data_IF_315005451955
#
_entry.id   IF_315005451955
#
_cell.length_a   1.000
_cell.length_b   1.000
_cell.length_c   1.000
_cell.angle_alpha   90.00
_cell.angle_beta   90.00
_cell.angle_gamma   90.00
#
_symmetry.space_group_name_H-M   'P 1'
#
loop_
_entity.id
_entity.type
_entity.pdbx_description
1 polymer ?
#
# COMPACT_ATOMS: atom_id res chain seq x y z
N UNK A 1 16.91 30.35 -35.50
CA UNK A 1 17.02 30.87 -36.82
C UNK A 1 17.58 32.51 -36.60
N UNK A 2 18.85 33.15 -37.09
CA UNK A 2 20.20 32.95 -36.97
C UNK A 2 20.66 33.69 -36.02
N UNK A 3 22.29 34.50 -36.67
CA UNK A 3 23.46 33.87 -37.23
C UNK A 3 24.10 33.92 -36.26
N UNK A 4 25.37 32.56 -36.83
CA UNK A 4 26.95 32.87 -36.76
C UNK A 4 27.37 32.94 -37.87
N UNK A 5 28.37 34.15 -37.87
CA UNK A 5 29.31 34.53 -38.45
C UNK A 5 31.18 34.28 -37.70
N UNK A 6 32.28 34.26 -38.14
CA UNK A 6 33.21 33.74 -39.02
C UNK A 6 34.20 34.28 -38.81
N UNK A 7 35.48 33.52 -39.09
CA UNK A 7 36.87 33.50 -39.42
C UNK A 7 38.07 32.19 -38.81
N UNK A 8 38.65 31.48 -39.68
CA UNK A 8 38.89 32.02 -41.06
C UNK A 8 39.69 30.67 -41.71
N UNK A 9 40.05 29.88 -42.42
CA UNK A 9 41.27 29.57 -43.42
C UNK A 9 42.56 28.34 -42.72
N UNK A 10 42.39 27.38 -43.69
CA UNK A 10 43.44 26.90 -43.86
C UNK A 10 43.93 25.55 -43.42
N UNK A 11 44.42 24.27 -44.46
CA UNK A 11 44.31 23.04 -43.67
C UNK A 11 45.95 22.63 -43.67
N UNK A 12 46.59 21.35 -43.17
CA UNK A 12 47.34 20.60 -43.23
C UNK A 12 47.02 19.43 -43.60
N UNK A 13 48.52 18.22 -44.37
CA UNK A 13 48.19 18.04 -45.56
C UNK A 13 47.75 16.29 -45.23
N UNK A 14 47.32 15.91 -46.58
CA UNK A 14 46.75 14.47 -46.62
C UNK A 14 47.99 13.92 -46.59
N UNK A 15 47.86 12.61 -46.12
CA UNK A 15 48.66 11.50 -45.87
C UNK A 15 48.76 10.67 -44.58
N UNK A 16 47.48 9.99 -44.76
CA UNK A 16 47.91 7.96 -43.61
C UNK A 16 46.33 7.74 -44.04
N UNK A 17 46.49 6.73 -45.21
CA UNK A 17 45.11 5.73 -45.16
C UNK A 17 45.20 4.63 -43.88
N UNK A 18 44.45 4.04 -43.29
CA UNK A 18 44.65 3.11 -42.09
C UNK A 18 44.77 2.07 -43.23
N UNK A 19 46.22 1.24 -42.45
CA UNK A 19 46.59 0.03 -43.67
C UNK A 19 45.39 -1.09 -43.70
N UNK A 20 45.65 -0.88 -45.10
CA UNK A 20 44.20 -1.96 -46.17
C UNK A 20 44.57 -3.38 -45.85
N UNK A 21 43.18 -4.42 -45.98
CA UNK A 21 42.91 -5.00 -45.73
C UNK A 21 44.35 -6.19 -46.98
N UNK A 22 44.95 -6.73 -45.92
CA UNK A 22 45.76 -7.85 -46.50
C UNK A 22 45.42 -8.91 -47.40
N UNK A 23 46.29 -9.06 -48.74
CA UNK A 23 45.41 -9.73 -49.16
C UNK A 23 45.75 -11.72 -48.79
N UNK A 24 45.72 -12.84 -49.45
CA UNK A 24 46.07 -13.77 -48.72
C UNK A 24 47.32 -14.14 -48.38
N UNK A 25 47.71 -14.91 -47.62
CA UNK A 25 49.08 -14.86 -47.04
C UNK A 25 50.05 -15.75 -48.03
N UNK A 26 50.88 -15.31 -49.05
CA UNK A 26 51.31 -16.34 -49.70
C UNK A 26 52.26 -16.07 -48.90
N UNK A 27 53.19 -17.57 -48.85
CA UNK A 27 54.62 -17.92 -47.73
C UNK A 27 55.91 -16.54 -47.91
N UNK A 28 55.92 -15.65 -47.57
CA UNK A 28 57.17 -15.14 -46.96
C UNK A 28 57.78 -15.26 -45.97
N UNK A 29 58.66 -16.01 -45.26
CA UNK A 29 59.22 -16.09 -44.11
C UNK A 29 60.01 -14.54 -44.14
N UNK A 30 60.22 -14.06 -43.02
CA UNK A 30 61.46 -13.31 -42.84
C UNK A 30 61.91 -14.15 -41.32
N UNK A 31 63.16 -13.82 -41.09
CA UNK A 31 63.89 -14.21 -40.22
C UNK A 31 63.94 -12.79 -39.25
N UNK A 32 63.49 -13.26 -37.62
CA UNK A 32 63.99 -12.75 -36.83
C UNK A 32 63.94 -13.41 -35.41
N UNK A 33 64.74 -13.72 -34.71
CA UNK A 33 64.76 -13.82 -33.34
C UNK A 33 64.35 -14.33 -32.03
N UNK A 34 64.59 -15.82 -31.96
CA UNK A 34 63.98 -16.10 -30.42
C UNK A 34 63.31 -16.29 -29.38
N UNK A 35 62.23 -16.18 -29.28
CA UNK A 35 61.56 -15.65 -27.84
C UNK A 35 59.99 -16.11 -28.01
N UNK A 36 59.60 -17.52 -27.78
CA UNK A 36 57.73 -17.68 -27.54
C UNK A 36 56.83 -16.88 -28.22
N UNK A 37 57.38 -16.36 -29.40
CA UNK A 37 56.16 -15.16 -30.32
C UNK A 37 55.18 -16.04 -31.25
N UNK A 38 56.24 -17.29 -31.50
CA UNK A 38 56.00 -18.28 -32.86
C UNK A 38 54.06 -18.78 -32.87
N UNK A 39 54.47 -19.37 -31.25
CA UNK A 39 52.71 -19.73 -30.75
C UNK A 39 51.48 -18.69 -30.93
N UNK A 40 51.77 -17.94 -30.78
CA UNK A 40 50.84 -16.74 -31.42
C UNK A 40 50.61 -16.22 -32.44
N UNK A 41 51.58 -15.92 -32.96
CA UNK A 41 51.83 -16.13 -34.43
C UNK A 41 51.00 -16.97 -34.90
N UNK A 42 51.74 -18.18 -35.02
CA UNK A 42 50.86 -19.40 -35.81
C UNK A 42 49.37 -19.50 -35.30
N UNK A 43 48.84 -19.46 -33.65
CA UNK A 43 47.66 -19.43 -33.53
C UNK A 43 46.96 -18.49 -34.02
N UNK A 44 47.01 -16.95 -34.59
CA UNK A 44 46.53 -16.31 -35.35
C UNK A 44 46.50 -16.17 -36.73
N UNK A 45 47.54 -17.25 -37.06
CA UNK A 45 47.43 -17.71 -38.96
C UNK A 45 46.32 -18.63 -38.95
N UNK A 46 46.33 -19.72 -37.68
CA UNK A 46 45.65 -20.78 -37.90
C UNK A 46 43.77 -20.26 -37.78
N UNK A 47 43.24 -19.16 -37.14
CA UNK A 47 42.28 -18.79 -36.78
C UNK A 47 41.77 -18.18 -38.13
N UNK A 48 43.19 -17.31 -38.27
CA UNK A 48 42.62 -16.28 -39.88
C UNK A 48 42.06 -17.53 -41.14
N UNK A 49 43.30 -18.43 -40.86
CA UNK A 49 42.95 -19.34 -42.08
C UNK A 49 41.53 -20.43 -41.96
N UNK A 50 40.83 -20.40 -40.75
CA UNK A 50 39.91 -21.19 -40.17
C UNK A 50 38.83 -20.49 -40.72
N UNK A 51 38.74 -18.88 -40.75
CA UNK A 51 37.53 -17.42 -40.82
C UNK A 51 37.63 -17.41 -42.26
N UNK A 52 38.42 -17.73 -42.87
CA UNK A 52 39.02 -17.22 -43.86
C UNK A 52 38.44 -18.61 -44.77
N UNK A 53 38.57 -19.32 -44.40
CA UNK A 53 38.02 -20.88 -44.90
C UNK A 53 36.28 -20.53 -44.72
N UNK A 54 35.84 -20.74 -43.59
CA UNK A 54 34.44 -20.25 -43.60
C UNK A 54 34.02 -18.88 -44.25
N UNK A 55 34.58 -17.80 -44.57
CA UNK A 55 33.80 -16.60 -45.49
C UNK A 55 33.71 -17.02 -47.34
N UNK A 56 34.91 -18.24 -47.21
CA UNK A 56 34.68 -18.19 -48.83
C UNK A 56 33.76 -19.04 -49.07
N UNK A 57 33.36 -20.41 -47.78
CA UNK A 57 31.98 -21.00 -47.59
C UNK A 57 30.50 -20.20 -47.99
N UNK A 58 30.69 -18.79 -46.52
CA UNK A 58 29.30 -18.43 -46.63
C UNK A 58 29.12 -17.25 -48.32
N UNK A 59 30.48 -17.13 -48.97
CA UNK A 59 30.46 -16.49 -49.79
C UNK A 59 30.12 -17.29 -51.59
N UNK A 60 30.26 -18.40 -51.02
CA UNK A 60 29.29 -19.48 -52.20
C UNK A 60 28.38 -19.74 -51.80
N UNK A 61 27.54 -19.47 -51.19
CA UNK A 61 26.42 -20.20 -49.97
C UNK A 61 25.96 -18.60 -49.72
N UNK A 62 25.49 -17.50 -49.76
CA UNK A 62 25.33 -16.21 -49.56
C UNK A 62 23.77 -16.16 -49.14
N UNK A 63 23.15 -16.57 -50.32
CA UNK A 63 21.47 -16.18 -49.90
C UNK A 63 21.06 -17.35 -49.39
N UNK A 64 21.67 -18.68 -49.40
CA UNK A 64 21.04 -20.16 -48.81
C UNK A 64 21.68 -19.67 -47.07
N UNK A 65 22.64 -18.83 -47.00
CA UNK A 65 23.25 -18.61 -45.41
C UNK A 65 22.14 -18.06 -44.64
N UNK A 66 22.07 -16.57 -45.50
CA UNK A 66 21.43 -16.06 -45.04
C UNK A 66 19.48 -16.27 -44.89
N UNK A 67 18.78 -16.97 -45.94
CA UNK A 67 17.91 -17.49 -45.33
C UNK A 67 17.48 -18.06 -44.61
N UNK A 68 18.59 -19.23 -44.27
CA UNK A 68 18.54 -19.91 -43.12
C UNK A 68 18.79 -19.16 -41.93
N UNK A 69 19.72 -18.34 -41.45
CA UNK A 69 19.99 -17.10 -40.87
C UNK A 69 18.74 -16.28 -40.44
N UNK A 70 17.68 -15.84 -41.31
CA UNK A 70 16.49 -14.66 -40.71
C UNK A 70 15.61 -16.19 -40.33
N UNK A 71 15.49 -16.91 -40.82
CA UNK A 71 14.72 -18.11 -40.38
C UNK A 71 14.40 -18.42 -39.21
N UNK A 72 15.68 -19.01 -39.08
CA UNK A 72 16.32 -19.39 -37.43
C UNK A 72 16.30 -18.44 -36.11
N UNK A 73 16.60 -16.78 -36.89
CA UNK A 73 16.37 -15.78 -35.88
C UNK A 73 14.31 -15.05 -35.82
N UNK A 74 14.03 -15.42 -36.84
CA UNK A 74 12.83 -14.89 -36.82
C UNK A 74 12.02 -16.45 -36.04
N UNK A 75 12.45 -17.51 -36.18
CA UNK A 75 11.87 -18.62 -35.12
C UNK A 75 12.48 -18.46 -33.58
N UNK A 76 13.46 -17.55 -33.57
CA UNK A 76 13.88 -17.28 -32.14
C UNK A 76 12.97 -16.47 -31.40
N UNK A 77 12.86 -15.21 -32.66
CA UNK A 77 12.24 -14.02 -32.08
C UNK A 77 10.35 -14.37 -31.51
N UNK A 78 9.84 -15.70 -32.01
CA UNK A 78 8.67 -16.08 -31.73
C UNK A 78 8.28 -16.40 -30.46
N UNK A 79 9.97 -16.77 -29.90
CA UNK A 79 9.90 -17.15 -28.24
C UNK A 79 9.68 -15.81 -27.64
N UNK A 80 9.58 -14.55 -27.74
CA UNK A 80 9.62 -13.31 -26.93
C UNK A 80 8.13 -13.26 -27.10
N UNK A 81 6.99 -13.98 -27.90
CA UNK A 81 6.05 -13.81 -27.11
C UNK A 81 5.14 -14.52 -25.90
N UNK A 82 6.39 -15.48 -25.58
CA UNK A 82 5.80 -16.17 -24.10
C UNK A 82 6.85 -15.32 -22.85
N UNK A 83 7.94 -14.12 -23.21
CA UNK A 83 7.95 -13.19 -22.24
C UNK A 83 6.71 -12.74 -21.30
N UNK A 84 7.09 -13.44 -19.53
CA UNK A 84 6.70 -12.47 -18.93
C UNK A 84 7.27 -11.78 -18.37
N UNK A 85 6.83 -10.37 -18.19
CA UNK A 85 7.18 -9.52 -17.27
C UNK A 85 7.09 -9.48 -15.54
N UNK A 86 8.07 -10.19 -15.10
CA UNK A 86 7.93 -9.83 -13.65
C UNK A 86 7.89 -8.38 -12.96
N UNK A 87 6.18 -8.26 -12.26
CA UNK A 87 5.97 -6.99 -11.85
C UNK A 87 5.93 -7.31 -9.89
N UNK A 88 6.28 -8.46 -9.13
CA UNK A 88 6.10 -8.76 -7.82
C UNK A 88 7.51 -7.74 -7.58
N UNK A 89 7.43 -6.78 -6.60
CA UNK A 89 8.46 -6.30 -5.81
C UNK A 89 9.23 -7.06 -5.06
N UNK A 90 8.79 -8.28 -4.11
CA UNK A 90 9.10 -9.07 -3.28
C UNK A 90 10.39 -10.34 -4.26
N UNK A 91 9.81 -10.79 -5.46
CA UNK A 91 11.00 -11.42 -6.08
C UNK A 91 11.62 -10.44 -6.69
N UNK A 92 11.49 -9.33 -6.84
CA UNK A 92 12.53 -8.37 -7.73
C UNK A 92 13.60 -8.19 -7.00
N UNK A 93 13.71 -7.81 -5.45
CA UNK A 93 14.21 -7.56 -4.69
C UNK A 93 14.67 -8.61 -3.57
N UNK A 94 14.54 -9.76 -3.68
CA UNK A 94 14.68 -10.87 -2.60
C UNK A 94 15.91 -11.57 -3.38
N UNK A 95 16.67 -11.74 -2.95
CA UNK A 95 17.77 -12.76 -3.07
C UNK A 95 17.44 -14.05 -3.24
N UNK A 96 17.52 -14.85 -4.54
CA UNK A 96 16.50 -16.32 -4.32
C UNK A 96 17.87 -17.34 -4.12
N UNK A 97 17.46 -18.16 -3.05
CA UNK A 97 18.06 -18.80 -2.22
C UNK A 97 19.18 -18.68 -0.94
N UNK A 98 18.42 -16.78 -1.02
CA UNK A 98 19.31 -16.57 0.59
C UNK A 98 17.88 -17.21 1.79
N UNK A 99 18.69 -16.93 3.14
CA UNK A 99 17.58 -16.93 3.93
C UNK A 99 15.76 -16.19 4.16
N UNK A 100 16.59 -15.57 3.79
CA UNK A 100 15.06 -14.74 4.06
C UNK A 100 13.93 -15.48 2.53
N UNK A 101 14.44 -15.56 1.47
CA UNK A 101 13.92 -16.62 0.47
C UNK A 101 13.07 -17.71 0.96
N UNK A 102 14.02 -18.46 2.04
CA UNK A 102 13.63 -20.00 2.75
C UNK A 102 12.27 -19.71 3.67
N UNK A 103 12.41 -17.83 4.56
CA UNK A 103 11.53 -17.63 5.38
C UNK A 103 9.86 -16.74 4.62
N UNK A 104 10.35 -16.77 3.80
CA UNK A 104 9.57 -16.21 2.58
C UNK A 104 8.36 -17.25 2.43
N UNK A 105 9.07 -18.20 1.90
CA UNK A 105 8.79 -19.52 1.52
C UNK A 105 7.73 -20.11 2.46
N UNK A 106 8.28 -20.36 3.48
CA UNK A 106 7.56 -21.15 4.90
C UNK A 106 6.76 -20.27 5.25
N UNK A 107 6.71 -18.65 4.98
CA UNK A 107 5.51 -18.15 5.53
C UNK A 107 4.32 -18.18 4.75
N UNK A 108 4.68 -17.93 3.32
CA UNK A 108 3.65 -18.29 2.56
C UNK A 108 2.64 -19.87 2.52
N UNK A 109 3.57 -20.87 2.59
CA UNK A 109 2.98 -21.94 2.73
C UNK A 109 2.12 -22.03 4.01
N UNK A 110 2.68 -21.48 5.09
CA UNK A 110 1.75 -22.03 6.45
C UNK A 110 0.69 -20.54 6.49
N UNK A 111 1.12 -19.44 5.77
CA UNK A 111 0.05 -18.42 6.23
C UNK A 111 -0.83 -18.12 4.86
N UNK A 112 -0.06 -18.36 4.08
CA UNK A 112 -0.96 -18.21 2.33
C UNK A 112 -0.44 -16.98 1.28
N UNK A 113 -0.37 -16.94 0.86
CA UNK A 113 0.37 -15.82 -0.33
C UNK A 113 0.49 -14.54 -0.18
N UNK A 114 -0.36 -14.35 0.76
CA UNK A 114 0.09 -12.60 0.67
C UNK A 114 -0.20 -12.59 2.57
N UNK A 115 -0.03 -11.62 2.66
CA UNK A 115 -0.03 -10.64 4.10
C UNK A 115 -0.99 -10.77 4.69
N UNK A 116 -1.43 -10.85 5.78
CA UNK A 116 -2.24 -10.75 6.62
C UNK A 116 -3.66 -9.47 6.64
N UNK A 117 -3.06 -8.44 6.44
CA UNK A 117 -4.26 -7.46 5.84
C UNK A 117 -3.14 -6.05 4.94
N UNK A 118 -3.62 -5.76 4.54
CA UNK A 118 -2.97 -4.40 3.77
C UNK A 118 -3.55 -3.36 3.83
N UNK A 119 -2.84 -2.42 4.07
CA UNK A 119 -2.71 -0.77 5.12
C UNK A 119 -3.05 0.28 3.61
N UNK A 120 -4.16 1.14 4.12
CA UNK A 120 -4.61 2.10 3.07
C UNK A 120 -4.06 3.90 4.04
N UNK A 121 -3.35 4.18 3.83
CA UNK A 121 -2.54 5.23 4.91
C UNK A 121 -3.37 6.98 3.72
N UNK A 122 -3.17 7.08 4.78
CA UNK A 122 -3.99 8.99 4.62
C UNK A 122 -2.83 9.94 5.05
N UNK A 123 -2.21 10.53 4.81
CA UNK A 123 -0.95 11.65 5.58
C UNK A 123 -1.66 12.50 5.41
N UNK A 124 -1.58 14.06 6.88
CA UNK A 124 -1.75 15.11 6.38
C UNK A 124 -0.59 16.15 7.14
N UNK A 125 -0.20 17.11 6.59
CA UNK A 125 0.98 17.96 6.86
C UNK A 125 0.97 19.03 6.12
N UNK A 126 1.17 20.31 7.39
CA UNK A 126 1.19 21.81 6.74
C UNK A 126 1.47 22.34 5.82
N UNK A 127 0.87 23.38 5.50
CA UNK A 127 1.57 23.56 4.01
C UNK A 127 2.57 24.17 3.98
N UNK A 128 3.08 25.22 5.48
CA UNK A 128 4.40 25.28 5.48
C UNK A 128 5.03 24.72 6.73
N UNK A 129 6.70 24.35 5.89
CA UNK A 129 7.22 24.03 6.99
C UNK A 129 7.09 24.60 8.27
N UNK A 130 7.51 23.26 9.53
CA UNK A 130 7.85 23.45 10.93
C UNK A 130 6.13 24.11 11.63
N UNK A 131 5.14 24.53 10.45
CA UNK A 131 3.71 24.61 11.51
C UNK A 131 3.41 23.32 12.53
N UNK A 132 2.85 23.80 13.59
CA UNK A 132 1.94 23.00 14.12
C UNK A 132 1.17 22.40 13.86
N UNK A 133 0.63 20.62 14.00
CA UNK A 133 -0.32 20.17 13.17
C UNK A 133 -1.58 20.16 14.74
N UNK A 134 -0.88 19.79 15.87
CA UNK A 134 -1.66 19.61 16.70
C UNK A 134 -2.81 20.78 17.22
N UNK A 135 -3.45 21.42 16.29
CA UNK A 135 -4.76 22.22 16.91
C UNK A 135 -6.07 21.49 16.64
N UNK A 136 -7.19 21.55 17.22
CA UNK A 136 -8.17 21.76 16.59
C UNK A 136 -9.20 21.64 15.60
N UNK A 137 -8.06 22.91 14.24
CA UNK A 137 -8.54 23.22 13.11
C UNK A 137 -8.21 22.19 12.00
N UNK A 138 -6.45 21.70 12.46
CA UNK A 138 -6.03 20.51 11.44
C UNK A 138 -6.68 19.13 11.54
N UNK A 139 -7.10 19.24 12.99
CA UNK A 139 -7.62 17.56 13.26
C UNK A 139 -9.05 17.28 12.44
N UNK A 140 -9.88 18.71 12.07
CA UNK A 140 -11.10 18.74 12.48
C UNK A 140 -10.74 18.61 10.21
N UNK A 141 -10.13 19.56 9.81
CA UNK A 141 -9.71 18.70 8.33
C UNK A 141 -9.22 17.18 8.07
N UNK A 142 -8.89 17.03 9.48
CA UNK A 142 -8.27 15.23 9.14
C UNK A 142 -9.56 14.60 9.03
N UNK A 143 -10.34 14.80 9.85
CA UNK A 143 -11.77 13.97 10.50
C UNK A 143 -12.39 14.21 8.67
N UNK A 144 -12.45 15.51 8.15
CA UNK A 144 -13.05 15.61 7.09
C UNK A 144 -12.51 14.83 5.87
N UNK A 145 -11.26 14.48 5.53
CA UNK A 145 -10.27 13.48 4.97
C UNK A 145 -10.85 12.39 5.29
N UNK A 146 -11.03 12.10 6.69
CA UNK A 146 -10.95 10.23 6.99
C UNK A 146 -12.58 10.12 6.93
N UNK A 147 -13.31 10.90 6.79
CA UNK A 147 -14.59 10.51 6.25
C UNK A 147 -15.01 10.60 5.70
N UNK A 148 -14.15 11.15 4.51
CA UNK A 148 -14.48 10.93 3.06
C UNK A 148 -14.24 9.65 2.82
N UNK A 149 -12.86 9.26 2.87
CA UNK A 149 -12.22 7.65 3.04
C UNK A 149 -13.22 7.02 3.12
N UNK A 150 -13.76 7.13 4.39
CA UNK A 150 -14.37 5.71 5.37
C UNK A 150 -15.79 5.32 4.49
N UNK A 151 -16.02 6.59 3.85
CA UNK A 151 -17.44 7.26 2.73
C UNK A 151 -17.10 5.99 1.61
N UNK A 152 -16.02 6.00 0.68
CA UNK A 152 -15.78 5.10 0.13
C UNK A 152 -16.52 4.11 -0.58
N UNK A 153 -17.16 3.43 -1.60
CA UNK A 153 -18.16 2.89 -1.82
C UNK A 153 -18.22 2.51 -3.40
N UNK A 154 -17.59 1.44 -3.60
CA UNK A 154 -17.36 0.87 -5.16
C UNK A 154 -19.04 -0.29 -5.36
N UNK A 155 -18.92 -0.28 -6.69
CA UNK A 155 -19.90 -1.37 -6.78
C UNK A 155 -19.26 -2.46 -8.18
N UNK A 156 -19.21 -3.85 -7.83
CA UNK A 156 -18.61 -4.50 -8.38
C UNK A 156 -19.51 -5.75 -8.34
N UNK A 157 -19.74 -6.93 -9.97
CA UNK A 157 -20.77 -7.66 -9.47
C UNK A 157 -22.03 -7.94 -8.89
N UNK A 158 -22.77 -6.50 -9.57
CA UNK A 158 -24.14 -6.15 -8.64
C UNK A 158 -24.15 -5.94 -7.55
N UNK A 159 -23.20 -5.82 -6.58
CA UNK A 159 -23.26 -6.07 -5.42
C UNK A 159 -22.58 -4.29 -4.72
N UNK A 160 -22.07 -3.88 -3.83
CA UNK A 160 -21.24 -2.81 -3.25
C UNK A 160 -20.97 -3.15 -1.80
N UNK A 161 -19.65 -2.60 -2.64
CA UNK A 161 -18.21 -2.73 -1.30
C UNK A 161 -18.17 -1.25 -0.89
N UNK A 162 -18.49 -1.40 0.85
CA UNK A 162 -18.11 -0.52 1.40
C UNK A 162 -16.72 -0.47 2.61
N UNK A 163 -16.36 0.29 3.11
CA UNK A 163 -15.65 -0.05 4.56
C UNK A 163 -15.64 -0.88 4.99
N UNK A 164 -17.18 -0.90 5.73
CA UNK A 164 -17.57 -2.11 6.48
C UNK A 164 -17.33 -3.20 6.35
N UNK A 165 -17.10 -3.61 5.21
CA UNK A 165 -17.70 -4.94 4.19
C UNK A 165 -16.03 -5.82 4.00
N UNK A 166 -15.10 -4.63 3.76
CA UNK A 166 -13.51 -4.99 3.13
C UNK A 166 -12.42 -4.77 4.42
N UNK A 167 -12.85 -4.15 5.02
CA UNK A 167 -11.94 -3.67 6.36
C UNK A 167 -11.38 -5.12 7.75
N UNK A 168 -10.53 -4.79 7.28
CA UNK A 168 -10.04 -5.70 8.46
C UNK A 168 -10.38 -5.71 9.97
N UNK A 169 -11.10 -6.98 10.88
CA UNK A 169 -11.68 -7.17 12.02
C UNK A 169 -11.09 -8.07 13.18
N UNK A 170 -10.22 -7.73 13.44
CA UNK A 170 -9.28 -8.19 14.60
C UNK A 170 -10.55 -9.01 15.64
N UNK A 171 -10.08 -10.36 15.38
CA UNK A 171 -10.82 -11.25 17.13
C UNK A 171 -12.11 -11.05 17.25
N UNK A 172 -13.06 -11.46 15.90
CA UNK A 172 -14.41 -11.35 15.76
C UNK A 172 -15.05 -12.45 16.83
N UNK A 173 -15.78 -12.48 17.69
CA UNK A 173 -15.58 -13.71 19.10
C UNK A 173 -16.96 -14.54 18.37
N UNK A 174 -16.96 -15.34 18.46
CA UNK A 174 -17.80 -16.63 17.89
C UNK A 174 -19.25 -16.36 18.95
N UNK A 175 -20.51 -16.13 18.78
CA UNK A 175 -21.93 -16.09 20.16
C UNK A 175 -22.85 -16.85 19.38
N UNK A 176 -23.18 -17.63 20.57
CA UNK A 176 -24.55 -18.84 20.07
C UNK A 176 -25.41 -18.45 19.83
N UNK A 177 -25.85 -16.70 20.92
CA UNK A 177 -26.84 -16.63 20.33
C UNK A 177 -26.53 -15.47 19.17
N UNK A 178 -27.39 -15.90 17.88
CA UNK A 178 -27.90 -15.31 16.86
C UNK A 178 -28.33 -14.24 16.59
N UNK A 179 -29.31 -13.40 17.47
CA UNK A 179 -29.49 -12.17 17.55
C UNK A 179 -28.77 -11.23 17.72
N UNK A 180 -27.53 -11.62 18.48
CA UNK A 180 -26.54 -10.90 19.48
C UNK A 180 -25.35 -10.85 18.31
N UNK A 181 -24.97 -11.96 18.00
CA UNK A 181 -23.99 -12.26 16.39
C UNK A 181 -24.14 -11.90 15.47
N UNK A 182 -25.69 -11.22 14.88
CA UNK A 182 -26.16 -10.40 13.70
C UNK A 182 -25.86 -9.00 14.03
N UNK A 183 -25.64 -9.12 15.44
CA UNK A 183 -25.65 -7.23 15.88
C UNK A 183 -24.42 -6.99 15.89
N UNK A 184 -23.61 -7.95 16.55
CA UNK A 184 -22.21 -8.12 16.37
C UNK A 184 -21.34 -8.11 15.48
N UNK A 185 -21.63 -8.77 14.42
CA UNK A 185 -21.25 -8.62 12.43
C UNK A 185 -21.64 -7.52 11.91
N UNK A 186 -22.66 -7.05 12.05
CA UNK A 186 -22.72 -5.59 12.22
C UNK A 186 -21.94 -3.98 12.76
N UNK A 187 -21.89 -4.01 14.21
CA UNK A 187 -21.21 -3.47 14.86
C UNK A 187 -19.80 -3.17 15.15
N UNK A 188 -18.95 -4.69 15.04
CA UNK A 188 -17.62 -4.93 15.08
C UNK A 188 -16.95 -4.00 13.94
N UNK A 189 -15.62 -3.16 14.74
CA UNK A 189 -15.07 -1.82 14.80
C UNK A 189 -14.37 -2.32 13.41
N UNK A 190 -14.35 -1.69 12.18
CA UNK A 190 -12.87 -1.90 11.63
C UNK A 190 -11.26 -1.05 12.31
N UNK A 191 -10.62 -2.31 11.92
CA UNK A 191 -9.48 -1.44 12.77
C UNK A 191 -8.42 -0.38 11.80
N UNK A 192 -8.97 0.75 12.58
CA UNK A 192 -8.42 2.10 11.58
C UNK A 192 -7.60 2.49 12.72
N UNK A 193 -6.37 3.14 12.24
CA UNK A 193 -5.15 3.35 13.25
C UNK A 193 -5.16 4.88 12.84
N UNK A 194 -5.85 5.81 14.00
CA UNK A 194 -5.95 6.95 13.41
C UNK A 194 -6.13 8.01 15.18
N UNK A 195 -5.35 9.01 14.92
CA UNK A 195 -5.57 10.04 16.08
C UNK A 195 -6.69 10.41 16.10
N UNK A 196 -7.82 10.24 15.81
CA UNK A 196 -9.17 10.64 15.69
C UNK A 196 -9.56 9.87 17.15
N UNK A 197 -9.38 8.63 17.19
CA UNK A 197 -9.71 7.70 18.01
C UNK A 197 -9.29 8.47 19.32
N UNK A 198 -8.32 9.31 20.13
CA UNK A 198 -8.63 9.92 21.11
C UNK A 198 -9.93 10.80 21.52
N UNK A 199 -10.33 11.01 20.63
CA UNK A 199 -11.87 11.89 20.33
C UNK A 199 -13.05 11.32 20.14
N UNK A 200 -14.22 11.66 20.69
CA UNK A 200 -15.96 11.38 20.07
C UNK A 200 -15.83 10.55 18.72
N UNK A 201 -15.20 11.73 17.64
CA UNK A 201 -15.17 11.79 16.05
C UNK A 201 -15.01 10.64 15.45
N UNK A 202 -13.86 9.83 16.42
CA UNK A 202 -13.21 8.05 15.95
C UNK A 202 -14.56 7.31 15.19
N UNK A 203 -15.26 7.77 16.12
CA UNK A 203 -16.64 7.48 16.55
C UNK A 203 -17.36 6.95 14.84
N UNK A 204 -17.35 8.07 14.60
CA UNK A 204 -17.72 8.27 13.08
C UNK A 204 -17.11 8.20 11.45
N UNK A 205 -16.16 7.69 11.89
CA UNK A 205 -15.46 6.68 10.97
C UNK A 205 -15.59 5.21 10.84
N UNK A 206 -16.41 4.62 11.70
CA UNK A 206 -17.09 3.20 12.22
C UNK A 206 -18.38 3.67 11.39
N UNK A 207 -18.38 2.53 10.08
CA UNK A 207 -19.76 2.44 9.55
C UNK A 207 -20.42 1.46 9.63
N UNK A 208 -20.73 0.73 10.80
CA UNK A 208 -21.63 -0.20 11.33
C UNK A 208 -23.03 0.31 11.77
N UNK A 209 -23.36 0.08 11.56
CA UNK A 209 -24.97 0.27 12.65
C UNK A 209 -26.22 -0.82 12.81
N UNK A 210 -26.42 -1.39 13.99
CA UNK A 210 -27.66 -2.31 14.18
C UNK A 210 -28.87 -1.48 14.54
N UNK A 211 -29.86 -2.15 13.99
CA UNK A 211 -31.57 -1.77 14.47
C UNK A 211 -31.66 -2.41 15.23
N UNK A 212 -32.04 -2.23 16.57
CA UNK A 212 -32.97 -2.91 17.71
C UNK A 212 -34.45 -1.69 18.22
N UNK A 213 -35.52 -2.80 17.82
CA UNK A 213 -36.75 -2.63 18.22
C UNK A 213 -37.13 -1.31 19.54
N UNK A 214 -37.63 -0.50 18.96
CA UNK A 214 -37.31 0.72 20.25
C UNK A 214 -36.41 1.34 20.27
N UNK A 215 -35.68 1.78 19.67
CA UNK A 215 -34.45 2.72 19.47
C UNK A 215 -34.33 3.37 18.62
N UNK A 216 -33.23 4.20 18.30
CA UNK A 216 -32.66 5.08 16.60
C UNK A 216 -31.58 3.57 16.74
N UNK A 217 -31.52 3.70 15.19
CA UNK A 217 -29.86 2.90 14.66
C UNK A 217 -28.67 2.83 15.83
N UNK A 218 -28.63 1.79 15.98
CA UNK A 218 -27.20 2.10 17.07
C UNK A 218 -25.94 1.98 15.61
N UNK A 219 -25.16 3.09 16.75
CA UNK A 219 -23.79 3.48 15.80
C UNK A 219 -22.81 3.86 17.08
N UNK A 220 -21.80 3.24 16.56
CA UNK A 220 -20.48 3.87 17.55
C UNK A 220 -20.78 5.44 18.27
N UNK A 221 -21.35 6.23 17.77
CA UNK A 221 -21.45 7.92 17.77
C UNK A 221 -22.25 7.73 18.93
N UNK A 222 -23.39 7.00 19.30
CA UNK A 222 -24.62 7.03 19.95
C UNK A 222 -24.23 6.05 21.13
N UNK A 223 -23.21 4.64 21.19
CA UNK A 223 -23.74 3.83 21.58
C UNK A 223 -22.87 3.73 23.19
N UNK A 224 -23.51 3.28 23.78
CA UNK A 224 -22.46 3.45 25.43
C UNK A 224 -22.83 1.77 25.33
N UNK A 225 -21.83 1.02 25.39
CA UNK A 225 -21.83 -0.64 25.71
C UNK A 225 -22.38 -1.21 27.24
N UNK A 226 -22.15 -0.35 28.10
CA UNK A 226 -22.30 -0.57 29.52
C UNK A 226 -23.70 -0.37 29.73
N UNK A 227 -24.36 0.83 29.12
CA UNK A 227 -25.29 1.29 29.74
C UNK A 227 -26.61 0.33 28.73
N UNK A 228 -26.10 -0.02 27.33
CA UNK A 228 -26.71 -0.85 27.07
C UNK A 228 -26.84 -2.37 27.48
N UNK A 229 -26.19 -3.29 27.92
CA UNK A 229 -26.07 -4.20 28.34
C UNK A 229 -26.73 -4.25 29.63
N UNK A 230 -26.64 -2.95 30.79
CA UNK A 230 -27.78 -2.93 31.77
C UNK A 230 -29.07 -2.84 31.31
N UNK A 231 -29.10 -2.45 30.27
CA UNK A 231 -30.73 -2.18 29.38
C UNK A 231 -31.82 -3.83 28.70
N UNK A 232 -30.61 -4.39 28.51
CA UNK A 232 -30.91 -5.62 27.95
C UNK A 232 -30.76 -6.76 28.77
N UNK A 233 -29.83 -6.89 29.83
CA UNK A 233 -29.73 -7.60 30.91
C UNK A 233 -30.97 -8.36 31.59
N UNK A 234 -32.25 -7.42 31.31
CA UNK A 234 -33.49 -8.15 31.66
C UNK A 234 -34.06 -9.22 30.71
N UNK A 235 -34.08 -9.23 29.58
CA UNK A 235 -34.23 -9.49 28.09
C UNK A 235 -33.70 -10.82 27.95
N UNK A 236 -32.26 -11.18 28.65
CA UNK A 236 -31.66 -12.09 28.04
C UNK A 236 -30.04 -12.31 28.79
N UNK A 237 -29.99 -13.28 28.78
CA UNK A 237 -28.12 -13.63 30.07
C UNK A 237 -26.98 -12.99 29.02
N UNK A 238 -26.63 -11.96 29.37
CA UNK A 238 -25.79 -11.32 28.35
C UNK A 238 -24.05 -11.42 29.67
N UNK A 239 -23.83 -12.84 30.58
CA UNK A 239 -23.10 -12.46 31.32
C UNK A 239 -21.52 -12.52 31.09
N UNK A 240 -21.37 -13.49 30.17
CA UNK A 240 -20.42 -13.93 29.22
C UNK A 240 -19.84 -12.74 28.04
N UNK A 241 -20.79 -11.96 27.68
CA UNK A 241 -20.50 -10.68 26.80
C UNK A 241 -20.18 -9.72 27.69
N UNK A 242 -20.67 -9.03 29.03
CA UNK A 242 -20.06 -8.45 29.89
C UNK A 242 -18.60 -8.82 30.14
N UNK A 243 -18.03 -9.50 30.62
CA UNK A 243 -16.85 -10.51 31.23
C UNK A 243 -15.94 -10.12 30.05
N UNK A 244 -16.46 -10.32 28.59
CA UNK A 244 -15.51 -10.35 27.42
C UNK A 244 -14.85 -8.46 27.53
N UNK A 245 -16.44 -8.08 27.46
CA UNK A 245 -16.06 -6.19 27.56
C UNK A 245 -15.48 -5.78 28.57
N UNK A 246 -15.48 -6.18 29.78
CA UNK A 246 -14.09 -5.57 30.58
C UNK A 246 -13.14 -6.53 30.50
N UNK A 247 -13.21 -7.50 30.32
CA UNK A 247 -11.49 -7.90 29.66
C UNK A 247 -10.69 -7.33 28.87
N UNK A 248 -11.66 -6.87 27.87
CA UNK A 248 -11.31 -5.71 26.48
C UNK A 248 -11.14 -4.43 27.01
N UNK A 249 -11.25 -3.94 28.44
CA UNK A 249 -11.59 -2.56 28.85
C UNK A 249 -12.14 -1.82 27.76
N UNK A 250 -13.54 -2.10 27.78
CA UNK A 250 -14.47 -1.31 26.38
C UNK A 250 -14.53 0.16 27.47
N UNK A 251 -15.56 0.24 28.85
CA UNK A 251 -16.43 1.07 29.07
C UNK A 251 -17.38 1.31 28.17
N UNK A 252 -17.10 2.83 28.43
CA UNK A 252 -18.33 3.49 27.78
C UNK A 252 -17.63 4.37 25.94
N UNK A 253 -16.79 3.39 25.41
CA UNK A 253 -16.28 3.69 24.48
C UNK A 253 -15.89 4.74 23.70
N UNK A 254 -16.62 5.61 22.83
CA UNK A 254 -16.18 6.71 22.47
C UNK A 254 -17.03 7.79 22.88
N UNK A 255 -18.21 7.24 23.79
CA UNK A 255 -19.14 8.71 24.48
C UNK A 255 -18.48 8.46 25.65
N UNK A 256 -17.86 8.03 25.90
CA UNK A 256 -17.13 8.69 27.47
C UNK A 256 -15.72 9.80 26.75
N UNK A 257 -15.57 9.84 25.66
CA UNK A 257 -13.78 10.72 25.04
C UNK A 257 -14.51 11.95 24.99
N UNK A 258 -13.58 13.19 24.55
CA UNK A 258 -14.26 14.37 24.49
C UNK A 258 -14.11 14.51 22.99
N UNK A 259 -14.82 15.80 22.67
CA UNK A 259 -15.83 15.82 21.52
C UNK A 259 -14.50 16.72 21.00
N UNK A 260 -13.92 16.63 20.02
CA UNK A 260 -13.19 17.45 19.18
C UNK A 260 -13.71 19.26 18.71
N UNK A 261 -15.49 18.69 18.06
CA UNK A 261 -15.99 20.35 18.00
C UNK A 261 -16.96 19.87 19.03
N UNK A 262 -16.98 20.53 20.09
CA UNK A 262 -18.14 20.50 21.99
C UNK A 262 -19.14 21.43 20.93
N UNK A 263 -19.27 22.26 20.29
CA UNK A 263 -20.52 22.67 19.85
C UNK A 263 -21.43 21.64 18.97
N UNK A 264 -20.92 20.13 18.57
CA UNK A 264 -21.62 19.53 17.73
C UNK A 264 -23.05 19.15 18.35
N UNK A 265 -23.76 19.41 17.61
CA UNK A 265 -25.26 18.56 18.57
C UNK A 265 -25.38 17.51 18.44
N UNK A 266 -24.80 16.40 18.27
CA UNK A 266 -24.35 14.88 18.57
C UNK A 266 -23.34 14.48 19.71
N UNK A 267 -22.74 15.88 20.12
CA UNK A 267 -21.37 15.42 20.58
C UNK A 267 -23.03 14.90 22.05
N UNK A 268 -21.66 13.68 22.76
CA UNK A 268 -23.02 13.21 23.91
C UNK A 268 -22.60 13.63 25.17
N UNK A 269 -23.95 13.66 26.04
CA UNK A 269 -23.61 14.15 27.05
C UNK A 269 -22.54 13.88 28.00
N UNK A 270 -21.80 12.62 27.87
CA UNK A 270 -21.06 11.66 28.96
C UNK A 270 -19.69 12.48 28.61
N UNK A 271 -19.36 12.96 27.40
CA UNK A 271 -17.97 13.88 27.60
C UNK A 271 -17.92 14.71 28.06
N UNK A 272 -16.21 14.71 28.48
CA UNK A 272 -15.88 15.66 29.64
C UNK A 272 -15.88 16.75 29.58
N UNK A 273 -16.15 17.51 27.93
CA UNK A 273 -16.22 18.85 27.45
C UNK A 273 -17.38 19.22 27.25
N UNK A 274 -18.45 18.94 27.13
CA UNK A 274 -19.91 18.89 26.46
C UNK A 274 -20.16 20.08 27.22
N UNK A 275 -20.39 20.02 28.86
CA UNK A 275 -20.65 20.99 29.11
C UNK A 275 -20.19 22.38 29.34
N UNK A 276 -18.88 22.21 29.34
CA UNK A 276 -17.53 23.07 29.29
C UNK A 276 -17.93 23.85 27.79
N UNK A 277 -18.09 23.51 27.29
CA UNK A 277 -17.88 23.90 25.58
C UNK A 277 -16.35 24.46 25.53
N UNK A 278 -15.87 24.02 26.25
CA UNK A 278 -13.87 24.34 25.38
C UNK A 278 -13.52 23.38 24.43
N UNK A 279 -12.47 24.12 23.97
CA UNK A 279 -12.07 22.91 23.21
C UNK A 279 -11.24 21.71 23.68
N UNK A 280 -10.58 20.94 23.30
CA UNK A 280 -9.71 20.16 23.99
C UNK A 280 -8.51 20.19 23.83
N UNK A 281 -7.45 20.01 24.83
CA UNK A 281 -5.79 20.11 24.19
C UNK A 281 -5.55 18.96 23.75
N UNK A 282 -5.61 18.87 22.19
CA UNK A 282 -5.09 18.39 21.37
C UNK A 282 -3.87 17.62 22.10
N UNK A 283 -2.98 18.73 21.98
CA UNK A 283 -1.44 18.09 22.21
C UNK A 283 -1.37 16.98 23.31
N UNK A 284 -2.29 17.60 24.55
CA UNK A 284 -2.14 16.77 25.98
C UNK A 284 -3.42 15.52 25.89
N UNK A 285 -4.53 15.21 24.69
CA UNK A 285 -4.79 14.39 24.21
C UNK A 285 -3.65 13.21 23.93
N UNK A 286 -3.49 13.60 22.70
CA UNK A 286 -2.64 12.44 22.02
C UNK A 286 -1.32 11.83 22.63
N UNK A 287 -0.88 12.49 23.73
CA UNK A 287 -0.04 11.81 24.90
C UNK A 287 0.10 11.05 25.18
N UNK A 288 0.85 10.18 25.05
CA UNK A 288 0.85 8.49 25.48
C UNK A 288 0.29 7.82 24.16
N UNK A 289 -0.46 7.98 23.23
CA UNK A 289 -0.76 7.54 21.89
C UNK A 289 -2.53 7.41 22.20
N UNK A 290 -3.32 6.93 21.17
CA UNK A 290 -4.89 6.41 21.47
C UNK A 290 -4.99 5.23 21.13
N UNK A 291 -6.27 5.13 22.00
CA UNK A 291 -6.85 3.89 22.26
C UNK A 291 -7.64 3.72 21.22
N UNK A 292 -8.35 2.38 20.23
CA UNK A 292 -9.45 2.27 19.88
C UNK A 292 -10.88 1.99 20.59
N UNK A 293 -11.57 1.17 20.25
CA UNK A 293 -12.49 0.92 20.88
C UNK A 293 -12.42 -0.04 22.41
N UNK A 294 -11.32 -0.86 22.28
CA UNK A 294 -11.01 -1.88 23.47
C UNK A 294 -9.07 -0.46 24.11
N UNK A 295 -9.47 -0.31 25.22
CA UNK A 295 -8.03 0.26 25.90
C UNK A 295 -6.75 -0.48 26.02
N UNK A 296 -7.60 -2.24 26.42
CA UNK A 296 -6.35 -2.87 26.57
C UNK A 296 -5.95 -3.36 25.11
N UNK A 297 -6.71 -3.43 23.85
CA UNK A 297 -5.76 -4.32 22.86
C UNK A 297 -5.86 -3.40 21.53
N UNK A 298 -6.38 -2.33 21.66
CA UNK A 298 -5.60 -1.44 20.86
C UNK A 298 -5.60 -0.14 20.90
N UNK A 299 -4.13 -0.24 21.37
CA UNK A 299 -3.33 0.71 21.85
C UNK A 299 -2.69 1.06 20.77
N UNK A 300 -2.61 2.39 20.06
CA UNK A 300 -2.09 2.74 18.98
C UNK A 300 -0.37 3.60 19.59
N UNK A 301 0.87 3.51 19.40
CA UNK A 301 1.35 4.30 19.95
C UNK A 301 1.64 5.89 19.14
N UNK A 302 2.42 6.46 20.08
CA UNK A 302 2.14 8.21 18.90
C UNK A 302 3.04 8.12 17.97
N UNK A 303 3.99 7.25 17.84
CA UNK A 303 5.09 6.97 16.58
C UNK A 303 4.20 6.60 15.42
N UNK A 304 2.86 5.97 15.60
CA UNK A 304 2.16 5.67 14.41
C UNK A 304 1.29 6.54 14.13
N UNK A 305 0.72 7.48 14.63
CA UNK A 305 -0.37 8.25 14.57
C UNK A 305 0.32 9.90 14.09
N UNK A 306 1.66 10.21 14.48
CA UNK A 306 2.15 11.79 14.26
C UNK A 306 3.54 11.41 13.71
N UNK A 307 3.78 12.25 13.26
CA UNK A 307 5.18 12.62 12.72
C UNK A 307 5.91 14.12 12.89
N UNK A 308 7.02 14.03 13.06
CA UNK A 308 7.95 15.14 12.91
C UNK A 308 7.45 15.78 14.86
N UNK A 309 7.26 14.86 15.56
CA UNK A 309 6.87 15.32 16.77
C UNK A 309 8.37 16.07 17.74
N UNK A 310 8.05 17.05 18.86
CA UNK A 310 8.59 17.33 19.41
C UNK A 310 8.29 17.56 20.70
N UNK A 311 9.30 17.61 22.30
CA UNK A 311 8.80 17.46 23.44
C UNK A 311 9.24 18.40 24.24
N UNK A 312 8.78 18.97 25.04
CA UNK A 312 9.11 19.23 26.26
C UNK A 312 10.09 18.65 27.25
N UNK A 313 11.20 19.83 27.66
CA UNK A 313 12.04 18.97 28.91
C UNK A 313 11.06 18.17 29.75
N UNK A 314 9.95 18.12 30.09
CA UNK A 314 9.01 16.79 30.99
C UNK A 314 8.85 16.01 30.59
N UNK A 315 9.19 15.72 28.76
CA UNK A 315 8.84 14.55 27.94
C UNK A 315 7.06 14.57 27.84
N UNK A 316 6.61 15.69 27.91
CA UNK A 316 5.08 15.72 27.25
C UNK A 316 5.10 16.56 25.58
N UNK A 317 4.23 15.60 25.06
CA UNK A 317 3.76 16.28 23.83
C UNK A 317 3.65 18.17 23.74
N UNK A 318 4.13 18.96 22.75
CA UNK A 318 4.17 20.07 22.52
C UNK A 318 3.72 20.16 20.95
N UNK A 319 4.26 19.32 19.82
CA UNK A 319 4.24 19.75 18.70
C UNK A 319 4.43 18.55 17.41
N UNK A 320 3.99 18.54 16.72
CA UNK A 320 3.90 17.82 15.87
C UNK A 320 3.89 18.12 14.37
N UNK A 321 4.38 17.10 13.12
CA UNK A 321 4.58 18.27 11.65
C UNK A 321 3.39 17.26 10.99
N UNK A 322 3.07 15.86 11.70
CA UNK A 322 1.99 15.56 10.26
C UNK A 322 1.38 14.82 11.13
N UNK A 323 0.25 14.01 10.81
CA UNK A 323 -1.13 13.29 10.85
C UNK A 323 -0.95 11.94 10.07
N UNK A 324 -1.46 10.56 10.60
CA UNK A 324 -1.57 9.61 9.79
C UNK A 324 -2.47 8.84 10.49
N UNK A 325 -3.25 8.80 9.68
CA UNK A 325 -4.37 7.69 9.81
C UNK A 325 -4.26 6.70 9.10
N UNK A 326 -4.09 5.28 9.18
CA UNK A 326 -4.26 3.78 8.32
C UNK A 326 -5.51 3.30 8.72
N UNK A 327 -5.66 2.95 7.60
CA UNK A 327 -6.91 1.62 6.90
C UNK A 327 -6.20 0.52 6.86
N UNK A 328 -6.63 -0.65 7.66
CA UNK A 328 -6.58 -1.42 7.59
C UNK A 328 -7.75 -2.59 6.56
N UNK A 329 -7.14 -3.25 5.67
CA UNK A 329 -8.42 -4.15 4.51
C UNK A 329 -7.70 -5.48 4.76
N UNK A 330 -8.99 -5.97 4.55
CA UNK A 330 -8.40 -7.54 4.27
C UNK A 330 -7.71 -8.02 3.42
N UNK A 331 -7.01 -8.98 3.41
CA UNK A 331 -6.29 -9.75 2.41
C UNK A 331 -7.24 -10.27 1.84
N UNK A 332 -7.47 -10.29 0.42
CA UNK A 332 -7.86 -11.03 -1.11
C UNK A 332 -8.40 -11.82 -0.52
N UNK A 333 -7.49 -13.41 -0.12
CA UNK A 333 -7.83 -14.72 0.82
C UNK A 333 -9.03 -14.21 1.47
N UNK A 334 -8.69 -13.46 3.07
CA UNK A 334 -9.20 -13.23 4.08
C UNK A 334 -10.83 -12.78 3.71
N UNK A 335 -11.00 -11.44 2.91
CA UNK A 335 -12.24 -11.35 1.90
C UNK A 335 -12.69 -12.61 1.42
N UNK A 336 -12.48 -12.80 0.58
CA UNK A 336 -12.81 -14.52 -0.12
C UNK A 336 -13.42 -15.37 1.66
N UNK A 337 -12.61 -15.55 1.97
CA UNK A 337 -12.83 -16.68 2.98
C UNK A 337 -14.09 -16.11 4.63
N UNK A 338 -14.26 -14.68 4.33
CA UNK A 338 -15.24 -14.15 5.15
C UNK A 338 -16.65 -13.89 4.65
N UNK A 339 -16.86 -13.78 3.04
CA UNK A 339 -17.96 -13.74 2.19
C UNK A 339 -18.00 -15.23 1.72
N UNK A 340 -17.47 -16.75 2.52
CA UNK A 340 -17.48 -17.68 1.64
C UNK A 340 -18.87 -18.58 1.91
N UNK A 341 -19.76 -18.55 0.89
CA UNK A 341 -21.38 -18.45 1.03
C UNK A 341 -22.17 -18.22 2.42
N UNK A 342 -21.99 -16.60 2.06
CA UNK A 342 -22.66 -15.95 2.48
C UNK A 342 -23.81 -15.24 1.06
N UNK A 343 -24.91 -14.88 1.59
CA UNK A 343 -26.21 -14.62 0.76
C UNK A 343 -25.64 -13.48 -0.11
N UNK A 344 -24.61 -12.45 -0.24
CA UNK A 344 -24.78 -11.65 -0.38
C UNK A 344 -23.64 -11.80 -1.97
N UNK A 345 -22.66 -13.18 -1.90
CA UNK A 345 -21.71 -13.73 -2.85
C UNK A 345 -22.42 -14.67 -3.68
N UNK A 346 -23.47 -15.14 -3.14
CA UNK A 346 -24.23 -17.02 -3.65
C UNK A 346 -24.13 -16.72 -5.37
N UNK A 347 -24.63 -15.46 -5.72
CA UNK A 347 -24.67 -15.69 -6.84
C UNK A 347 -23.77 -14.91 -7.76
N UNK A 348 -22.34 -14.68 -7.27
CA UNK A 348 -21.06 -14.49 -8.07
C UNK A 348 -20.62 -16.07 -8.07
N UNK A 349 -19.44 -16.37 -8.87
CA UNK A 349 -18.55 -17.19 -9.18
C UNK A 349 -17.61 -16.98 -8.41
N UNK A 350 -17.73 -16.62 -6.56
CA UNK A 350 -16.79 -15.59 -5.65
C UNK A 350 -15.33 -16.67 -5.35
N UNK A 351 -14.48 -15.92 -5.76
CA UNK A 351 -13.16 -16.51 -5.67
C UNK A 351 -11.99 -15.18 -4.87
N UNK A 352 -10.91 -15.74 -4.88
CA UNK A 352 -9.95 -15.06 -4.44
C UNK A 352 -9.09 -14.00 -5.21
N UNK A 353 -9.37 -14.31 -6.61
CA UNK A 353 -9.24 -13.41 -7.83
C UNK A 353 -10.29 -12.68 -7.80
N UNK A 354 -11.90 -12.30 -7.92
CA UNK A 354 -12.78 -11.64 -7.56
C UNK A 354 -12.48 -10.70 -6.24
N UNK A 355 -12.20 -11.50 -5.40
CA UNK A 355 -12.25 -10.67 -3.92
C UNK A 355 -10.79 -9.24 -3.83
N UNK A 356 -9.78 -10.18 -4.68
CA UNK A 356 -8.64 -9.26 -5.18
C UNK A 356 -9.21 -8.01 -6.15
N UNK A 357 -10.12 -7.79 -6.91
CA UNK A 357 -10.28 -7.25 -7.86
C UNK A 357 -10.88 -6.07 -7.71
N UNK A 358 -12.14 -6.55 -6.22
CA UNK A 358 -12.75 -5.72 -5.79
C UNK A 358 -12.03 -5.09 -4.76
N UNK A 359 -11.00 -5.28 -4.12
CA UNK A 359 -10.11 -4.92 -2.98
C UNK A 359 -9.01 -3.67 -3.66
N UNK A 360 -8.41 -3.94 -4.98
CA UNK A 360 -8.10 -3.18 -6.12
C UNK A 360 -8.97 -2.07 -6.45
N UNK A 361 -9.87 -2.28 -6.85
CA UNK A 361 -11.26 -0.95 -7.42
C UNK A 361 -11.18 -0.22 -5.91
N UNK A 362 -11.63 -0.95 -5.17
CA UNK A 362 -12.11 0.29 -4.05
C UNK A 362 -10.35 0.89 -3.24
N UNK A 363 -9.57 0.45 -3.61
CA UNK A 363 -8.24 0.85 -3.20
C UNK A 363 -7.42 2.61 -4.22
N UNK A 364 -8.16 2.08 -5.77
CA UNK A 364 -7.79 3.35 -6.64
C UNK A 364 -9.06 4.11 -6.21
N UNK A 365 -10.31 3.46 -6.33
CA UNK A 365 -10.93 4.76 -5.74
C UNK A 365 -10.89 5.80 -4.49
N UNK A 366 -10.36 5.23 -3.66
CA UNK A 366 -9.66 5.56 -1.91
C UNK A 366 -8.68 6.44 -2.42
N UNK A 367 -7.93 6.42 -3.50
CA UNK A 367 -6.95 7.42 -3.49
C UNK A 367 -7.40 8.37 -4.86
N UNK A 368 -8.42 8.40 -5.72
CA UNK A 368 -9.07 9.36 -6.18
C UNK A 368 -10.09 10.46 -5.36
N UNK A 369 -10.41 10.04 -4.44
CA UNK A 369 -11.16 11.19 -3.29
C UNK A 369 -10.35 12.29 -2.82
N UNK A 370 -8.98 12.07 -3.24
CA UNK A 370 -8.05 13.18 -2.95
C UNK A 370 -7.84 13.86 -4.24
N UNK A 371 -8.58 15.01 -5.00
CA UNK A 371 -7.56 15.58 -5.76
C UNK A 371 -6.31 15.58 -5.26
N UNK A 372 -5.27 15.50 -6.12
CA UNK A 372 -3.76 15.74 -5.84
C UNK A 372 -4.11 18.02 -5.63
N UNK A 373 -3.59 18.31 -4.55
CA UNK A 373 -4.17 19.77 -4.51
C UNK A 373 -3.14 20.68 -5.50
N UNK A 374 -4.21 21.65 -6.19
CA UNK A 374 -3.87 22.41 -7.63
C UNK A 374 -2.44 23.11 -6.87
N UNK A 375 -1.32 23.04 -7.53
CA UNK A 375 -0.35 23.12 -7.64
C UNK A 375 -0.32 24.73 -7.57
N UNK A 376 -0.18 25.34 -6.46
CA UNK A 376 -0.23 26.89 -6.08
C UNK A 376 -0.23 27.66 -7.41
N UNK A 377 -0.74 29.07 -7.26
CA UNK A 377 -1.15 29.59 -8.20
C UNK A 377 0.21 30.36 -9.00
N UNK A 378 0.44 29.73 -9.68
CA UNK A 378 1.79 30.54 -10.67
C UNK A 378 2.48 29.52 -11.54
N UNK A 379 1.91 28.85 -12.27
CA UNK A 379 1.96 28.67 -13.64
C UNK A 379 1.49 28.78 -15.18
N UNK A 380 2.10 29.51 -16.08
CA UNK A 380 0.99 30.29 -16.57
C UNK A 380 0.63 29.06 -17.81
N UNK A 381 -0.44 29.45 -18.54
CA UNK A 381 -1.09 29.03 -19.66
C UNK A 381 -0.03 28.08 -21.21
#
# INVERSE_FOLDING_TARGET
>A
MPPIPASMARSPPLGELPPDYTPPARAAAPQILTGSLKAPLWLRAYFQGLLFSLGCGIQRHCGKVFFLGLLAFGALALGLRVAIIETDLEQLWVEVGSQVSQELHYTKEKLGEEAAYTSQMLIQTPRQEGENILTPEALDLHLQAALTASKVQVSLYGKSWDLNKICYKSGVPLIENGMIERMIEKLFPCVILTPLDCFWEGAKLQGGSAYLPGRPDIQWTNLDPEQLLEELGPFTSLEGFRELLDKAQVGQAYVGRPCLNPDDLHCPPSAPNHHSRQAPDVARELSGGCHGFSHKFMHWQEELLLGGMARDPQGQLLRAEALQSTFLLMSPRQLYEHFRGDYQTHDIGWSEEQAGTVLQAWQRRFVQIYPVSPAGPGGPA
#
